data_IF_108190057376
#
_entry.id   IF_108190057376
#
_cell.length_a   1.000
_cell.length_b   1.000
_cell.length_c   1.000
_cell.angle_alpha   90.00
_cell.angle_beta   90.00
_cell.angle_gamma   90.00
#
_symmetry.space_group_name_H-M   'P 1'
#
loop_
_entity.id
_entity.type
_entity.pdbx_description
1 polymer ?
#
# COMPACT_ATOMS: atom_id res chain seq x y z
N UNK A 1 26.18 23.22 18.03
CA UNK A 1 26.47 22.53 17.25
C UNK A 1 27.10 21.42 18.09
N UNK A 2 28.23 21.17 18.98
CA UNK A 2 28.40 20.00 19.65
C UNK A 2 27.00 18.89 20.00
N UNK A 3 25.84 19.53 20.85
CA UNK A 3 24.56 18.82 21.16
C UNK A 3 23.82 18.54 20.08
N UNK A 4 23.84 19.20 18.55
CA UNK A 4 23.01 18.48 17.69
C UNK A 4 23.71 17.42 17.47
N UNK A 5 24.79 17.06 16.73
CA UNK A 5 25.74 15.81 16.71
C UNK A 5 25.15 15.02 17.69
N UNK A 6 25.22 15.04 18.98
CA UNK A 6 25.10 13.91 19.50
C UNK A 6 23.76 13.51 19.50
N UNK A 7 22.47 14.12 19.53
CA UNK A 7 21.37 13.58 19.27
C UNK A 7 21.38 12.87 17.98
N UNK A 8 21.89 13.62 16.73
CA UNK A 8 21.70 12.93 15.24
C UNK A 8 22.85 11.28 15.64
N UNK A 9 23.64 10.93 16.46
CA UNK A 9 24.02 9.66 16.28
C UNK A 9 23.18 8.88 17.17
N UNK A 10 22.62 9.20 18.52
CA UNK A 10 21.95 8.71 19.05
C UNK A 10 20.48 7.95 18.01
N UNK A 11 19.83 8.77 17.40
CA UNK A 11 18.81 8.72 16.28
C UNK A 11 19.10 7.43 15.40
N UNK A 12 20.72 8.07 14.80
CA UNK A 12 21.00 6.98 14.06
C UNK A 12 21.34 5.29 14.33
N UNK A 13 21.69 5.42 15.61
CA UNK A 13 22.11 4.19 16.71
C UNK A 13 20.66 3.47 16.67
N UNK A 14 19.69 4.20 17.48
CA UNK A 14 18.19 3.68 17.27
C UNK A 14 17.52 3.02 16.22
N UNK A 15 17.86 3.91 15.59
CA UNK A 15 17.40 3.66 13.73
C UNK A 15 17.94 2.40 13.54
N UNK A 16 19.42 2.04 13.61
CA UNK A 16 20.50 0.78 13.21
C UNK A 16 19.79 -0.32 13.88
N UNK A 17 19.49 0.02 15.28
CA UNK A 17 18.92 -0.94 16.32
C UNK A 17 17.46 -1.73 15.68
N UNK A 18 16.39 -0.82 15.76
CA UNK A 18 14.59 -1.04 14.89
C UNK A 18 14.95 -1.82 13.53
N UNK A 19 15.96 -1.37 12.97
CA UNK A 19 16.11 -2.18 11.41
C UNK A 19 16.43 -3.67 11.55
N UNK A 20 17.60 -3.86 12.25
CA UNK A 20 18.00 -4.89 12.49
C UNK A 20 17.18 -6.12 13.52
N UNK A 21 16.57 -5.04 14.75
CA UNK A 21 15.33 -5.69 15.00
C UNK A 21 14.29 -6.55 14.42
N UNK A 22 14.02 -5.63 12.66
CA UNK A 22 12.77 -5.68 12.25
C UNK A 22 13.17 -7.05 11.17
N UNK A 23 14.59 -7.12 10.32
CA UNK A 23 14.36 -7.91 9.71
C UNK A 23 14.91 -9.49 10.80
N UNK A 24 15.72 -9.44 11.94
CA UNK A 24 15.83 -10.43 12.25
C UNK A 24 14.77 -11.28 12.59
N UNK A 25 13.61 -10.40 13.17
CA UNK A 25 12.42 -11.14 12.86
C UNK A 25 11.47 -11.64 12.50
N UNK A 26 11.51 -11.32 10.54
CA UNK A 26 10.99 -11.83 9.41
C UNK A 26 11.48 -13.09 8.61
N UNK A 27 13.09 -13.21 8.99
CA UNK A 27 13.63 -14.56 8.02
C UNK A 27 13.56 -14.20 6.39
N UNK A 28 14.21 -13.01 6.01
CA UNK A 28 14.19 -12.79 4.82
C UNK A 28 15.17 -13.69 3.93
N UNK A 29 14.80 -13.91 2.82
CA UNK A 29 15.54 -14.37 1.80
C UNK A 29 17.18 -13.69 1.54
N UNK A 30 18.24 -13.62 0.98
CA UNK A 30 19.26 -13.30 1.07
C UNK A 30 19.55 -12.26 -0.72
N UNK A 31 18.73 -12.22 -1.21
CA UNK A 31 18.29 -10.86 -2.25
C UNK A 31 17.93 -9.78 -1.91
N UNK A 32 16.95 -9.40 -0.49
CA UNK A 32 16.35 -8.82 -0.03
C UNK A 32 17.92 -7.98 0.91
N UNK A 33 18.75 -8.68 1.74
CA UNK A 33 19.98 -8.08 2.64
C UNK A 33 20.43 -7.21 2.18
N UNK A 34 20.72 -6.77 0.70
CA UNK A 34 21.16 -5.86 0.35
C UNK A 34 20.92 -4.06 0.80
N UNK A 35 19.86 -4.28 1.25
CA UNK A 35 19.33 -2.88 2.55
C UNK A 35 20.15 -2.50 2.91
N UNK A 36 20.05 -3.63 4.23
CA UNK A 36 20.17 -3.57 5.82
C UNK A 36 21.86 -3.06 5.63
N UNK A 37 22.60 -4.16 4.63
CA UNK A 37 24.02 -4.26 4.59
C UNK A 37 24.47 -2.63 4.00
N UNK A 38 23.80 -2.03 2.83
CA UNK A 38 24.09 -0.89 2.83
C UNK A 38 23.71 0.19 3.44
N UNK A 39 22.43 0.14 4.28
CA UNK A 39 22.67 1.32 5.34
C UNK A 39 23.33 1.19 6.22
N UNK A 40 24.02 0.01 6.94
CA UNK A 40 25.30 -0.40 7.71
C UNK A 40 26.33 0.86 7.51
N UNK A 41 26.59 0.37 6.06
CA UNK A 41 27.62 0.99 5.16
C UNK A 41 27.37 2.66 5.37
N UNK A 42 26.29 3.20 5.37
CA UNK A 42 25.95 4.76 4.96
C UNK A 42 26.01 4.67 6.31
N UNK A 43 25.69 4.21 7.97
CA UNK A 43 25.84 4.66 8.65
C UNK A 43 27.18 4.59 9.37
N UNK A 44 28.05 3.61 9.44
CA UNK A 44 29.11 3.97 9.73
C UNK A 44 30.06 4.74 8.96
N UNK A 45 29.64 5.08 7.50
CA UNK A 45 30.22 6.60 6.73
C UNK A 45 29.64 7.70 7.73
N UNK A 46 28.75 7.95 7.99
CA UNK A 46 28.15 9.31 8.68
C UNK A 46 28.73 9.37 10.06
N UNK A 47 28.95 8.29 10.51
CA UNK A 47 29.62 8.55 11.93
C UNK A 47 30.99 8.80 12.06
N UNK A 48 31.51 8.23 10.77
CA UNK A 48 33.21 8.53 10.99
C UNK A 48 33.55 10.14 10.40
N UNK A 49 32.60 10.33 9.43
CA UNK A 49 32.35 12.20 9.04
C UNK A 49 32.09 13.23 10.09
N UNK A 50 31.07 12.75 10.66
CA UNK A 50 30.59 13.42 12.05
C UNK A 50 31.36 13.72 12.88
N UNK A 51 32.75 12.40 13.38
CA UNK A 51 33.50 12.94 14.38
C UNK A 51 34.64 12.93 14.14
N UNK A 52 34.89 13.24 12.77
CA UNK A 52 36.37 14.30 11.77
C UNK A 52 35.64 15.63 12.55
N UNK A 53 34.60 15.64 11.87
CA UNK A 53 34.57 17.57 11.80
C UNK A 53 33.82 18.05 13.31
N UNK A 54 33.69 17.21 14.31
CA UNK A 54 33.84 17.89 16.07
C UNK A 54 35.16 18.04 16.23
N UNK A 55 35.95 17.05 15.95
CA UNK A 55 37.76 17.05 16.28
C UNK A 55 38.20 17.93 15.81
N UNK A 56 37.98 18.54 14.51
CA UNK A 56 38.83 20.11 13.89
C UNK A 56 37.67 20.97 14.69
N UNK A 57 36.94 20.88 14.99
CA UNK A 57 35.99 22.29 15.54
C UNK A 57 36.78 22.52 17.15
N UNK A 58 37.15 21.69 17.40
CA UNK A 58 38.01 21.47 18.66
C UNK A 58 39.12 22.15 18.53
N UNK A 59 40.00 22.23 17.59
CA UNK A 59 41.08 22.62 17.93
C UNK A 59 41.31 24.31 17.33
N UNK A 60 40.50 24.55 16.86
CA UNK A 60 40.06 26.07 16.42
C UNK A 60 40.32 26.91 17.54
N UNK A 61 41.54 27.41 18.52
CA UNK A 61 41.89 28.47 19.29
C UNK A 61 40.93 29.68 19.41
N UNK A 62 41.10 30.24 20.38
CA UNK A 62 40.17 31.68 20.36
C UNK A 62 41.20 32.94 19.49
N UNK A 63 40.09 33.75 18.86
CA UNK A 63 40.78 34.10 17.71
C UNK A 63 42.04 35.33 17.94
N UNK A 64 42.74 35.66 17.88
CA UNK A 64 43.79 36.66 18.51
C UNK A 64 43.65 38.03 19.09
N UNK A 65 43.89 38.64 19.98
CA UNK A 65 43.00 39.93 20.35
C UNK A 65 43.57 40.84 18.98
N UNK A 66 42.94 42.03 18.95
CA UNK A 66 43.43 43.30 18.20
C UNK A 66 44.63 43.75 18.11
N UNK A 67 45.16 44.02 17.48
CA UNK A 67 46.54 44.60 17.16
C UNK A 67 46.59 46.06 17.58
N UNK A 68 47.30 46.34 18.86
CA UNK A 68 46.99 47.80 19.18
C UNK A 68 47.70 48.87 18.26
N UNK A 69 48.56 48.57 17.60
CA UNK A 69 49.23 49.31 16.51
C UNK A 69 47.60 50.64 15.66
N UNK A 70 46.46 50.32 15.10
CA UNK A 70 46.09 50.75 14.91
C UNK A 70 44.85 51.20 15.48
N UNK A 71 45.22 51.84 16.74
CA UNK A 71 44.32 52.67 17.31
C UNK A 71 44.64 54.28 16.65
N UNK A 72 43.86 54.93 15.84
CA UNK A 72 43.80 56.12 15.57
C UNK A 72 42.97 56.73 16.37
N UNK A 73 43.28 58.41 17.02
CA UNK A 73 42.53 59.49 18.17
C UNK A 73 41.73 60.00 17.43
N UNK A 74 40.40 59.43 17.73
CA UNK A 74 39.31 60.17 17.90
C UNK A 74 39.28 61.93 17.76
N UNK A 75 39.23 63.26 17.23
CA UNK A 75 38.96 64.18 17.41
C UNK A 75 37.59 64.05 18.58
N UNK A 76 37.86 65.38 19.29
CA UNK A 76 36.71 65.67 20.34
C UNK A 76 36.03 66.78 19.52
N UNK A 77 34.78 66.14 18.92
CA UNK A 77 33.93 67.24 18.94
C UNK A 77 32.32 66.59 19.64
N UNK A 78 32.20 67.17 21.38
CA UNK A 78 31.01 66.57 21.31
C UNK A 78 29.79 67.54 21.09
N UNK A 79 28.20 66.87 20.57
CA UNK A 79 27.07 67.29 21.22
C UNK A 79 26.30 67.43 19.66
N UNK A 80 24.89 66.56 20.35
CA UNK A 80 23.63 66.43 19.84
C UNK A 80 23.65 66.37 18.48
N UNK A 81 22.47 65.96 17.66
CA UNK A 81 21.29 65.60 16.84
C UNK A 81 21.09 64.60 17.26
N UNK A 82 19.72 64.78 17.51
CA UNK A 82 18.51 63.81 17.53
C UNK A 82 18.57 62.34 16.69
N UNK A 83 17.89 61.50 17.90
CA UNK A 83 17.47 60.52 17.76
C UNK A 83 16.20 60.77 16.15
N UNK A 84 16.31 60.10 15.14
CA UNK A 84 14.97 59.38 14.03
C UNK A 84 15.99 58.34 12.78
N UNK A 85 16.61 57.15 13.30
CA UNK A 85 17.26 56.41 11.98
C UNK A 85 15.24 55.64 11.70
N UNK A 86 14.76 55.61 10.71
CA UNK A 86 13.66 55.11 10.43
C UNK A 86 13.74 53.84 10.66
N UNK A 87 13.01 52.98 11.16
CA UNK A 87 12.70 51.85 11.79
C UNK A 87 12.97 50.72 10.25
N UNK A 88 14.44 49.92 10.50
CA UNK A 88 14.57 48.93 9.63
C UNK A 88 13.28 47.87 9.64
N UNK A 89 12.37 48.10 8.75
CA UNK A 89 11.23 47.26 8.71
C UNK A 89 11.26 46.02 9.20
N UNK A 90 11.69 45.33 10.12
CA UNK A 90 11.45 44.14 10.78
C UNK A 90 10.51 43.43 10.15
N UNK A 91 10.58 42.71 8.58
CA UNK A 91 10.01 41.98 8.14
C UNK A 91 9.06 41.10 9.31
N UNK A 92 7.62 41.21 9.55
CA UNK A 92 6.93 40.96 10.75
C UNK A 92 7.15 39.39 10.25
N UNK A 93 7.94 38.56 11.46
CA UNK A 93 7.99 37.18 11.66
C UNK A 93 7.12 36.42 11.92
N UNK A 94 5.66 36.34 10.83
CA UNK A 94 4.97 34.91 10.94
C UNK A 94 6.19 34.20 10.71
N UNK A 95 6.53 33.32 11.79
CA UNK A 95 6.58 32.38 12.10
C UNK A 95 6.49 31.34 10.80
N UNK A 96 7.53 31.46 9.68
CA UNK A 96 7.40 30.75 8.74
C UNK A 96 7.00 28.84 8.73
N UNK A 97 5.92 28.61 8.86
CA UNK A 97 5.50 27.70 8.66
C UNK A 97 7.07 26.30 8.59
N UNK A 98 7.11 24.90 9.28
CA UNK A 98 8.36 23.95 8.92
C UNK A 98 8.24 23.77 7.53
N UNK A 99 6.98 23.20 7.02
CA UNK A 99 7.06 22.82 5.72
C UNK A 99 6.96 23.90 4.84
N UNK A 100 6.97 24.70 4.81
CA UNK A 100 7.22 25.92 3.65
C UNK A 100 9.08 26.24 4.10
N UNK A 101 9.28 26.20 5.37
CA UNK A 101 11.02 26.65 5.49
C UNK A 101 11.93 25.27 4.89
N UNK A 102 11.27 23.95 4.84
CA UNK A 102 11.93 22.75 4.10
C UNK A 102 11.98 22.97 2.92
N UNK A 103 10.53 23.16 2.28
CA UNK A 103 10.36 23.30 0.62
C UNK A 103 11.14 24.86 -0.04
N UNK A 104 11.50 25.58 1.05
CA UNK A 104 12.61 26.30 0.39
C UNK A 104 13.31 25.92 0.08
N UNK A 105 13.94 25.26 1.28
CA UNK A 105 15.48 25.28 1.22
C UNK A 105 16.22 25.70 2.31
N UNK A 106 15.61 26.48 3.37
CA UNK A 106 15.91 27.11 4.60
C UNK A 106 17.05 26.05 5.63
N UNK A 107 16.28 25.35 5.60
CA UNK A 107 17.31 24.20 6.17
C UNK A 107 18.96 23.82 5.84
N UNK A 108 19.52 23.38 6.68
CA UNK A 108 20.86 23.10 6.72
C UNK A 108 20.97 21.43 5.53
N UNK A 109 21.71 20.99 4.69
CA UNK A 109 21.57 20.07 3.75
C UNK A 109 21.39 18.92 4.57
N UNK A 110 22.54 19.28 6.07
CA UNK A 110 22.12 17.35 6.54
C UNK A 110 20.64 17.20 7.43
N UNK A 111 20.18 18.57 7.52
CA UNK A 111 18.71 18.29 8.41
C UNK A 111 18.02 17.79 6.89
N UNK A 112 17.85 18.97 6.04
CA UNK A 112 17.09 17.98 5.19
C UNK A 112 17.30 16.92 4.56
N UNK A 113 18.12 16.46 4.61
CA UNK A 113 18.66 14.89 3.75
C UNK A 113 18.40 14.13 5.25
N UNK A 114 19.12 14.18 5.98
CA UNK A 114 19.01 13.12 6.96
C UNK A 114 18.02 13.34 8.03
N UNK A 115 17.37 14.36 8.20
CA UNK A 115 16.68 14.48 9.45
C UNK A 115 15.15 14.06 9.02
N UNK A 116 14.46 15.27 7.56
CA UNK A 116 13.46 15.02 7.21
C UNK A 116 13.06 13.93 6.36
N UNK A 117 14.04 13.69 5.57
CA UNK A 117 14.63 12.29 4.64
C UNK A 117 13.92 10.83 5.21
N UNK A 118 14.60 10.57 6.20
CA UNK A 118 14.49 9.57 7.32
C UNK A 118 13.71 9.91 7.79
N UNK A 119 12.87 10.61 8.64
CA UNK A 119 11.62 11.10 9.14
C UNK A 119 9.95 10.71 7.76
N UNK A 120 10.65 11.08 6.85
CA UNK A 120 9.59 11.03 5.74
C UNK A 120 9.22 9.12 5.30
N UNK A 121 10.84 8.85 4.94
CA UNK A 121 10.82 7.79 5.12
C UNK A 121 9.84 6.67 5.95
N UNK A 122 10.42 7.00 7.50
CA UNK A 122 9.52 6.29 8.66
C UNK A 122 8.09 6.46 8.37
N UNK A 123 7.49 7.31 8.20
CA UNK A 123 6.01 7.97 8.10
C UNK A 123 5.83 7.48 6.97
N UNK A 124 6.08 6.90 6.03
CA UNK A 124 5.57 6.04 4.84
C UNK A 124 5.65 4.62 4.55
N UNK A 125 6.76 4.31 5.53
CA UNK A 125 6.86 2.69 5.43
C UNK A 125 5.68 2.60 6.79
N UNK A 126 5.42 3.04 7.73
CA UNK A 126 4.39 2.85 8.74
C UNK A 126 2.91 3.25 8.24
N UNK A 127 3.36 4.21 7.23
CA UNK A 127 1.79 4.32 6.22
C UNK A 127 1.03 3.10 5.32
N UNK A 128 2.26 2.27 4.99
CA UNK A 128 1.98 1.11 3.82
C UNK A 128 1.83 0.34 4.37
N UNK A 129 2.76 0.19 5.52
CA UNK A 129 2.23 -1.50 6.40
C UNK A 129 0.68 -1.23 7.05
N UNK A 130 0.68 -0.15 7.43
CA UNK A 130 -1.00 0.38 7.60
C UNK A 130 -1.65 -0.27 6.83
N UNK A 131 -1.49 0.18 5.42
CA UNK A 131 -2.35 0.29 4.35
C UNK A 131 -2.68 -1.30 4.19
N UNK A 132 -1.20 -2.18 4.02
CA UNK A 132 -1.31 -3.63 4.14
C UNK A 132 -2.04 -4.46 5.46
N UNK A 133 -2.11 -3.62 6.35
CA UNK A 133 -3.18 -4.43 7.61
C UNK A 133 -4.66 -4.23 7.07
N UNK A 134 -4.93 -2.85 6.52
CA UNK A 134 -6.19 -2.63 5.97
C UNK A 134 -6.76 -3.05 5.34
N UNK A 135 -5.76 -3.21 4.08
CA UNK A 135 -6.22 -4.39 2.90
C UNK A 135 -7.21 -5.88 3.63
N UNK A 136 -6.35 -6.91 4.71
CA UNK A 136 -6.50 -7.65 5.14
C UNK A 136 -8.19 -7.49 6.65
N UNK A 137 -7.75 -6.59 7.05
CA UNK A 137 -9.32 -6.03 8.00
C UNK A 137 -10.18 -5.08 7.22
N UNK A 138 -10.66 -4.85 6.50
CA UNK A 138 -11.90 -3.92 5.55
C UNK A 138 -12.66 -5.24 4.69
N UNK A 139 -13.69 -5.63 4.76
CA UNK A 139 -15.01 -6.00 4.04
C UNK A 139 -15.26 -5.16 2.61
N UNK A 140 -15.55 -3.58 3.25
CA UNK A 140 -15.86 -2.91 2.50
C UNK A 140 -14.55 -2.74 1.01
N UNK A 141 -14.17 -3.39 -0.13
CA UNK A 141 -13.69 -3.23 -1.16
C UNK A 141 -13.61 -1.80 -2.13
N UNK A 142 -14.80 -0.50 -1.46
CA UNK A 142 -14.80 0.45 -1.87
C UNK A 142 -14.28 1.59 -0.99
N UNK A 143 -14.35 1.07 0.58
CA UNK A 143 -13.83 1.95 1.27
C UNK A 143 -12.00 1.45 1.25
N UNK A 144 -11.80 0.57 1.16
CA UNK A 144 -10.02 0.31 0.52
C UNK A 144 -9.34 0.83 -0.72
N UNK A 145 -10.44 0.86 -1.91
CA UNK A 145 -9.95 1.82 -2.99
C UNK A 145 -10.35 3.32 -2.64
N UNK A 146 -11.01 3.81 -1.63
CA UNK A 146 -10.90 5.44 -1.38
C UNK A 146 -9.82 5.21 -0.56
N UNK A 147 -8.91 4.84 0.48
CA UNK A 147 -7.99 5.06 0.65
C UNK A 147 -6.82 4.52 -0.04
N UNK A 148 -6.71 3.49 -1.09
CA UNK A 148 -5.79 3.55 -1.76
C UNK A 148 -5.37 4.59 -2.69
N UNK A 149 -6.71 5.47 -3.27
CA UNK A 149 -6.40 6.62 -3.80
C UNK A 149 -5.56 7.56 -3.39
N UNK A 150 -6.49 8.24 -2.16
CA UNK A 150 -5.89 9.43 -1.03
C UNK A 150 -4.37 8.67 -0.94
N UNK A 151 -4.15 7.82 -0.52
CA UNK A 151 -2.61 7.38 -0.37
C UNK A 151 -1.92 7.58 -1.66
N UNK A 152 -2.35 6.68 -2.79
CA UNK A 152 -1.39 6.97 -3.89
C UNK A 152 -1.04 8.61 -4.78
N UNK A 153 -2.70 9.41 -4.27
CA UNK A 153 -2.27 10.45 -4.70
C UNK A 153 -1.15 11.37 -3.66
N UNK A 154 -1.24 11.08 -2.14
CA UNK A 154 -0.48 11.71 -1.31
C UNK A 154 0.75 11.31 -1.42
N UNK A 155 1.44 10.08 -2.34
CA UNK A 155 3.05 9.85 -2.03
C UNK A 155 3.64 10.71 -2.85
N UNK A 156 3.34 10.93 -4.07
CA UNK A 156 3.67 12.01 -5.03
C UNK A 156 4.48 13.30 -4.85
N UNK A 157 3.00 14.17 -3.78
CA UNK A 157 3.03 14.66 -3.62
C UNK A 157 3.75 15.48 -2.63
N UNK A 158 3.94 14.35 -1.43
CA UNK A 158 4.42 14.29 -0.31
C UNK A 158 6.42 14.19 -0.54
N UNK A 159 6.32 13.58 -1.64
CA UNK A 159 7.85 13.21 -2.41
C UNK A 159 8.43 14.20 -2.91
N UNK A 160 7.19 15.36 -4.16
CA UNK A 160 7.57 16.85 -4.60
C UNK A 160 7.89 17.81 -3.10
N UNK A 161 7.74 17.42 -2.32
CA UNK A 161 7.93 18.34 -0.86
C UNK A 161 9.23 18.36 -0.64
N UNK A 162 10.11 16.74 -0.60
CA UNK A 162 10.97 16.11 0.19
C UNK A 162 11.96 16.61 -0.93
N UNK A 163 11.47 16.44 -2.25
CA UNK A 163 12.83 16.52 -3.36
C UNK A 163 13.46 18.05 -3.37
N UNK A 164 12.30 18.98 -3.47
CA UNK A 164 12.29 20.23 -3.48
C UNK A 164 12.99 20.59 -2.23
N UNK A 165 12.93 20.26 -1.39
CA UNK A 165 13.74 20.54 -0.01
C UNK A 165 15.03 20.68 0.24
N UNK A 166 15.27 19.17 -0.42
CA UNK A 166 16.91 18.76 -0.50
C UNK A 166 17.22 19.37 -1.31
N UNK A 167 16.60 19.26 -2.62
CA UNK A 167 17.31 20.05 -3.90
C UNK A 167 17.89 21.23 -3.39
N UNK A 168 16.90 22.45 -3.17
CA UNK A 168 17.21 23.91 -2.74
C UNK A 168 17.79 23.82 -1.44
N UNK A 169 18.27 23.40 -0.41
CA UNK A 169 19.00 22.94 0.44
C UNK A 169 20.87 22.73 -0.19
N UNK A 170 20.70 22.10 -1.31
CA UNK A 170 21.96 22.00 -2.11
C UNK A 170 22.07 22.63 -2.56
N UNK A 171 21.64 23.63 -3.08
CA UNK A 171 21.80 24.94 -3.88
C UNK A 171 22.55 25.79 -2.67
N UNK A 172 21.63 25.76 -1.99
CA UNK A 172 22.63 26.99 -0.61
C UNK A 172 23.49 26.44 0.12
N UNK A 173 24.00 25.51 0.16
CA UNK A 173 24.87 25.06 0.67
C UNK A 173 26.07 25.12 -0.33
N UNK A 174 26.01 24.81 -1.50
CA UNK A 174 27.21 25.27 -2.62
C UNK A 174 26.96 26.52 -2.48
N UNK A 175 26.08 27.53 -2.27
CA UNK A 175 26.31 29.02 -2.39
C UNK A 175 26.92 29.87 -1.09
N UNK A 176 26.84 28.97 -0.22
CA UNK A 176 27.89 29.19 1.11
C UNK A 176 28.99 28.00 1.13
N UNK A 177 29.51 28.13 0.36
CA UNK A 177 31.09 27.44 0.36
C UNK A 177 30.95 26.09 0.55
N UNK A 178 29.74 25.88 0.56
CA UNK A 178 30.10 24.30 1.72
C UNK A 178 30.74 22.75 0.43
N UNK A 179 31.39 21.71 0.52
CA UNK A 179 31.84 20.99 0.03
C UNK A 179 31.00 20.85 -1.25
N UNK A 180 31.28 20.44 -2.82
CA UNK A 180 30.16 20.16 -3.77
C UNK A 180 30.35 18.48 -3.83
N UNK A 181 31.05 17.84 -2.93
CA UNK A 181 30.76 16.34 -3.31
C UNK A 181 29.43 16.42 -2.69
N UNK A 182 28.76 16.59 -1.44
CA UNK A 182 28.06 16.48 -0.43
C UNK A 182 26.72 17.25 -1.44
N UNK A 183 26.44 18.27 -1.86
CA UNK A 183 25.60 18.68 -2.67
C UNK A 183 25.42 17.96 -3.67
N UNK A 184 26.24 17.69 -4.42
CA UNK A 184 26.72 16.63 -6.07
C UNK A 184 25.49 15.31 -5.33
N UNK A 185 25.77 14.73 -4.06
CA UNK A 185 25.70 13.25 -4.14
C UNK A 185 23.97 13.39 -3.54
N UNK A 186 23.81 14.47 -2.82
CA UNK A 186 22.06 14.97 -2.53
C UNK A 186 21.15 14.74 -3.86
N UNK A 187 21.60 15.98 -4.82
CA UNK A 187 21.26 15.66 -6.39
C UNK A 187 21.09 14.64 -6.83
N UNK A 188 22.27 13.64 -6.82
CA UNK A 188 22.07 12.27 -7.38
C UNK A 188 20.88 11.59 -6.82
N UNK A 189 21.19 11.84 -5.67
CA UNK A 189 20.12 10.45 -4.37
C UNK A 189 18.34 11.18 -4.83
N UNK A 190 18.25 12.59 -5.24
CA UNK A 190 16.97 13.27 -5.35
C UNK A 190 16.17 12.72 -6.85
N UNK A 191 17.74 12.63 -7.65
CA UNK A 191 17.34 12.35 -9.20
C UNK A 191 16.98 10.55 -9.48
N UNK A 192 17.52 9.86 -8.33
CA UNK A 192 17.25 8.70 -8.27
C UNK A 192 16.27 8.20 -7.68
N UNK A 193 15.48 8.98 -6.51
CA UNK A 193 14.46 8.62 -6.05
C UNK A 193 13.28 8.80 -6.62
N UNK A 194 13.61 10.21 -7.61
CA UNK A 194 12.48 10.97 -8.19
C UNK A 194 11.94 9.91 -9.23
N UNK A 195 13.22 9.63 -9.75
CA UNK A 195 12.71 8.62 -11.23
C UNK A 195 12.08 7.11 -10.58
N UNK A 196 12.48 6.83 -9.66
CA UNK A 196 11.66 5.31 -8.85
C UNK A 196 10.60 5.83 -8.65
N UNK A 197 10.37 7.15 -8.14
CA UNK A 197 8.69 6.99 -7.88
C UNK A 197 8.07 7.63 -9.26
N UNK A 198 8.36 7.95 -10.22
CA UNK A 198 7.57 8.11 -11.50
C UNK A 198 7.60 6.63 -12.02
N UNK A 199 8.77 5.84 -11.79
CA UNK A 199 8.61 4.30 -12.20
C UNK A 199 7.34 3.73 -11.49
N UNK A 200 7.52 3.76 -10.29
CA UNK A 200 6.37 3.16 -9.49
C UNK A 200 4.79 3.72 -9.59
N UNK A 201 4.87 5.17 -9.94
CA UNK A 201 3.46 5.98 -10.34
C UNK A 201 3.19 5.28 -11.68
N UNK A 202 3.95 4.79 -12.27
CA UNK A 202 3.65 4.40 -13.82
C UNK A 202 3.06 3.12 -13.55
N UNK A 203 3.68 2.31 -12.84
CA UNK A 203 3.08 0.90 -12.77
C UNK A 203 2.08 0.57 -12.17
N UNK A 204 1.61 1.31 -11.09
CA UNK A 204 0.41 1.42 -10.29
C UNK A 204 -0.80 2.85 -10.90
N UNK A 205 -0.46 2.67 -12.15
CA UNK A 205 -1.59 3.85 -13.02
C UNK A 205 -2.91 2.97 -13.25
N UNK A 206 -2.35 1.47 -13.92
CA UNK A 206 -3.87 0.80 -14.09
C UNK A 206 -4.73 -0.06 -12.92
N UNK A 207 -3.80 0.59 -11.86
CA UNK A 207 -4.59 -0.11 -10.57
C UNK A 207 -5.41 0.94 -9.91
N UNK A 208 -4.65 2.62 -9.83
CA UNK A 208 -5.12 3.41 -9.46
C UNK A 208 -6.30 3.87 -10.46
N UNK A 209 -6.39 3.81 -11.95
CA UNK A 209 -7.66 3.64 -12.64
C UNK A 209 -8.76 2.81 -12.13
N UNK A 210 -8.35 1.53 -11.88
CA UNK A 210 -9.70 0.33 -11.32
C UNK A 210 -10.03 0.94 -9.65
N UNK A 211 -9.38 1.13 -9.48
CA UNK A 211 -9.62 1.61 -7.51
C UNK A 211 -10.28 3.11 -7.86
N UNK A 212 -9.99 3.76 -8.44
CA UNK A 212 -10.79 5.01 -8.66
C UNK A 212 -12.13 4.99 -8.78
N UNK A 213 -12.37 3.97 -10.34
CA UNK A 213 -13.94 3.44 -10.54
C UNK A 213 -14.66 3.04 -9.17
N UNK A 214 -13.77 1.76 -8.21
CA UNK A 214 -14.74 1.54 -7.29
C UNK A 214 -15.21 2.47 -6.57
N UNK A 215 -13.82 3.19 -6.39
CA UNK A 215 -14.49 4.71 -5.11
C UNK A 215 -15.35 5.14 -5.23
N UNK A 216 -15.31 5.75 -6.34
CA UNK A 216 -16.75 6.42 -6.73
C UNK A 216 -18.05 5.27 -6.91
N UNK A 217 -18.23 4.02 -6.61
CA UNK A 217 -19.31 3.35 -7.04
C UNK A 217 -19.28 2.15 -8.27
N UNK A 218 -18.06 2.47 -9.44
CA UNK A 218 -18.04 1.89 -10.56
C UNK A 218 -17.32 0.19 -10.91
N UNK A 219 -17.47 -0.57 -10.32
CA UNK A 219 -16.74 -1.64 -10.19
C UNK A 219 -16.51 -1.75 -12.02
N UNK A 220 -15.42 -1.94 -12.50
CA UNK A 220 -15.34 -2.03 -13.83
C UNK A 220 -15.61 -3.93 -14.09
N UNK A 221 -15.98 -4.53 -13.51
CA UNK A 221 -15.80 -6.11 -13.85
C UNK A 221 -16.72 -6.69 -14.30
N UNK A 222 -18.05 -5.74 -14.37
CA UNK A 222 -19.32 -6.16 -14.94
C UNK A 222 -20.08 -5.87 -14.15
N UNK A 223 -22.02 -6.37 -14.09
CA UNK A 223 -22.80 -6.22 -13.25
C UNK A 223 -23.29 -7.56 -12.65
N UNK A 224 -24.17 -7.34 -12.10
CA UNK A 224 -24.63 -8.46 -11.37
C UNK A 224 -26.10 -8.28 -11.16
N UNK A 225 -27.16 -9.32 -11.38
CA UNK A 225 -28.93 -9.21 -11.42
C UNK A 225 -29.58 -9.80 -10.06
N UNK A 226 -29.62 -9.54 -9.35
CA UNK A 226 -30.33 -10.33 -8.50
C UNK A 226 -31.86 -10.16 -7.86
N UNK A 227 -32.67 -11.16 -8.26
CA UNK A 227 -34.00 -11.25 -8.55
C UNK A 227 -34.59 -12.36 -7.42
N UNK A 228 -36.12 -12.36 -6.86
CA UNK A 228 -36.53 -13.39 -6.45
C UNK A 228 -36.85 -14.51 -7.85
N UNK A 229 -37.22 -15.78 -7.19
CA UNK A 229 -38.39 -16.33 -8.80
C UNK A 229 -39.95 -16.28 -7.92
N UNK A 230 -40.49 -16.26 -9.39
CA UNK A 230 -41.87 -16.03 -9.01
C UNK A 230 -42.52 -16.52 -8.21
N UNK A 231 -42.41 -17.54 -7.40
CA UNK A 231 -42.95 -18.68 -6.10
C UNK A 231 -42.33 -17.61 -5.11
N UNK A 232 -41.10 -16.95 -4.77
CA UNK A 232 -40.73 -16.31 -3.67
C UNK A 232 -39.58 -17.63 -3.01
N UNK A 233 -39.50 -18.84 -3.53
CA UNK A 233 -38.76 -19.81 -2.72
C UNK A 233 -37.29 -19.60 -3.24
N UNK A 234 -36.76 -18.84 -4.24
CA UNK A 234 -35.34 -19.24 -4.59
C UNK A 234 -34.69 -17.41 -5.01
N UNK A 235 -32.85 -17.50 -4.98
CA UNK A 235 -33.24 -16.34 -5.11
C UNK A 235 -32.10 -16.33 -6.55
N UNK A 236 -32.43 -15.63 -7.54
CA UNK A 236 -31.19 -16.02 -8.80
C UNK A 236 -30.35 -14.79 -9.00
N UNK A 237 -29.15 -15.35 -8.76
CA UNK A 237 -28.12 -14.88 -8.91
C UNK A 237 -27.60 -15.03 -10.50
N UNK A 238 -27.52 -13.64 -11.13
CA UNK A 238 -26.54 -13.97 -12.63
C UNK A 238 -25.65 -12.49 -12.55
N UNK A 239 -24.70 -13.16 -13.17
CA UNK A 239 -23.31 -12.03 -13.52
C UNK A 239 -22.16 -11.93 -12.50
N UNK A 240 -21.29 -10.97 -12.52
CA UNK A 240 -20.03 -11.00 -11.61
C UNK A 240 -20.17 -10.21 -10.51
N UNK A 241 -19.78 -11.06 -9.68
CA UNK A 241 -19.53 -10.78 -8.08
C UNK A 241 -18.53 -9.67 -8.03
N UNK A 242 -19.00 -8.95 -8.49
CA UNK A 242 -18.42 -7.16 -8.61
C UNK A 242 -18.75 -6.47 -7.11
N UNK A 243 -18.07 -5.52 -6.85
CA UNK A 243 -18.07 -4.55 -5.21
C UNK A 243 -19.87 -4.43 -5.17
N UNK A 244 -20.37 -4.92 -3.66
CA UNK A 244 -21.05 -5.11 -3.08
C UNK A 244 -22.20 -6.02 -3.43
N UNK A 245 -21.36 -6.91 -4.41
CA UNK A 245 -22.23 -8.23 -4.93
C UNK A 245 -22.96 -9.17 -3.62
N UNK A 246 -22.33 -9.08 -2.66
CA UNK A 246 -22.44 -9.85 -1.75
C UNK A 246 -23.79 -9.44 -0.50
N UNK A 247 -23.34 -8.13 -0.27
CA UNK A 247 -25.04 -7.40 0.11
C UNK A 247 -25.99 -7.22 -0.47
N UNK A 248 -25.73 -6.86 -2.16
CA UNK A 248 -26.64 -7.03 -2.75
C UNK A 248 -27.93 -8.18 -2.29
N UNK A 249 -27.25 -8.97 -3.29
CA UNK A 249 -27.67 -10.91 -2.50
C UNK A 249 -28.09 -11.19 -1.44
N UNK A 250 -27.23 -10.93 -0.23
CA UNK A 250 -27.83 -10.88 1.12
C UNK A 250 -29.57 -10.30 1.47
N UNK A 251 -29.44 -8.63 0.96
CA UNK A 251 -30.57 -8.09 1.09
C UNK A 251 -31.39 -8.55 0.31
N UNK A 252 -31.37 -9.05 -0.98
CA UNK A 252 -32.68 -9.30 -1.73
C UNK A 252 -33.31 -11.25 -1.01
N UNK A 253 -32.06 -11.70 0.01
CA UNK A 253 -32.48 -12.90 0.54
C UNK A 253 -32.95 -12.85 2.10
N UNK A 254 -32.77 -11.59 2.85
CA UNK A 254 -33.24 -11.37 4.03
C UNK A 254 -35.13 -10.84 3.94
N UNK A 255 -35.20 -10.00 2.33
CA UNK A 255 -36.12 -9.39 2.31
C UNK A 255 -36.93 -10.84 1.09
N UNK A 256 -37.01 -11.77 1.35
CA UNK A 256 -37.57 -13.56 0.84
C UNK A 256 -37.80 -14.22 2.09
N UNK A 257 -38.40 -14.20 2.67
CA UNK A 257 -38.22 -14.99 4.09
C UNK A 257 -38.35 -16.40 3.92
N UNK A 258 -39.00 -16.80 2.49
CA UNK A 258 -39.23 -18.39 1.63
C UNK A 258 -38.32 -18.49 1.29
N UNK A 259 -37.55 -17.98 0.46
CA UNK A 259 -35.80 -18.07 0.12
C UNK A 259 -35.44 -19.34 0.89
N UNK A 260 -34.84 -20.36 0.03
CA UNK A 260 -34.28 -22.09 0.61
C UNK A 260 -33.44 -22.10 0.26
N UNK A 261 -33.00 -21.55 -1.42
CA UNK A 261 -31.87 -21.42 -2.37
C UNK A 261 -31.68 -20.52 -2.73
N UNK A 262 -30.32 -20.59 -3.73
CA UNK A 262 -29.40 -19.61 -4.47
C UNK A 262 -29.33 -20.21 -5.69
N UNK A 263 -30.30 -20.01 -6.87
CA UNK A 263 -29.65 -20.51 -8.24
C UNK A 263 -28.72 -19.50 -8.64
N UNK A 264 -27.62 -19.76 -8.97
CA UNK A 264 -26.47 -19.35 -9.74
C UNK A 264 -26.12 -19.43 -10.93
N UNK A 265 -25.91 -18.32 -11.80
CA UNK A 265 -25.34 -18.12 -12.91
C UNK A 265 -24.18 -16.59 -13.07
N UNK A 266 -22.87 -17.59 -12.31
CA UNK A 266 -21.94 -16.64 -12.50
C UNK A 266 -20.56 -16.81 -12.61
N UNK A 267 -19.83 -16.61 -13.79
CA UNK A 267 -18.09 -16.49 -14.12
C UNK A 267 -17.04 -16.17 -12.63
N UNK A 268 -18.00 -15.77 -11.76
CA UNK A 268 -16.91 -15.27 -10.62
C UNK A 268 -16.52 -13.68 -10.58
N UNK A 269 -15.87 -13.41 -9.29
CA UNK A 269 -15.33 -11.89 -9.58
C UNK A 269 -14.59 -11.58 -8.48
N UNK A 270 -14.75 -10.59 -7.60
CA UNK A 270 -14.32 -10.39 -6.32
C UNK A 270 -14.20 -11.65 -5.28
N UNK A 271 -12.86 -12.12 -4.88
CA UNK A 271 -12.67 -13.28 -4.11
C UNK A 271 -13.52 -12.46 -2.76
N UNK A 272 -13.16 -11.28 -2.33
CA UNK A 272 -13.57 -10.93 -1.02
C UNK A 272 -15.35 -10.99 -1.29
N UNK A 273 -15.90 -10.70 -1.95
CA UNK A 273 -17.19 -10.54 -2.49
C UNK A 273 -18.03 -11.71 -2.29
N UNK A 274 -17.57 -13.13 -2.95
CA UNK A 274 -17.77 -14.68 -3.43
C UNK A 274 -17.27 -15.08 -1.53
N UNK A 275 -16.11 -14.54 -0.35
CA UNK A 275 -16.28 -15.26 0.93
C UNK A 275 -17.38 -14.44 1.57
N UNK A 276 -17.67 -13.47 1.76
CA UNK A 276 -18.65 -12.65 2.38
C UNK A 276 -19.88 -13.25 1.99
N UNK A 277 -20.06 -13.22 0.79
CA UNK A 277 -21.44 -14.23 0.13
C UNK A 277 -21.91 -15.78 0.59
N UNK A 278 -20.61 -16.12 0.70
CA UNK A 278 -20.35 -17.54 1.28
C UNK A 278 -20.64 -17.77 3.02
N UNK A 279 -20.30 -16.90 3.34
CA UNK A 279 -20.01 -17.10 5.00
C UNK A 279 -21.49 -16.34 5.55
N UNK A 280 -22.52 -15.35 4.42
CA UNK A 280 -23.88 -15.25 4.92
C UNK A 280 -24.82 -16.03 4.16
N UNK A 281 -24.30 -17.16 3.12
CA UNK A 281 -25.06 -18.75 2.58
C UNK A 281 -24.60 -19.05 4.08
N UNK A 282 -23.65 -20.02 4.29
CA UNK A 282 -23.37 -20.57 5.92
C UNK A 282 -24.41 -20.24 6.48
N UNK A 283 -24.23 -19.06 7.39
CA UNK A 283 -25.36 -18.56 8.56
C UNK A 283 -26.83 -19.03 8.00
N UNK A 284 -27.09 -18.47 6.58
CA UNK A 284 -29.30 -19.03 6.76
C UNK A 284 -28.58 -20.10 6.29
N UNK A 285 -28.15 -21.32 6.13
CA UNK A 285 -27.95 -22.45 5.94
C UNK A 285 -28.51 -22.63 4.51
N UNK A 286 -28.74 -21.68 3.39
CA UNK A 286 -29.22 -21.79 2.33
C UNK A 286 -28.79 -22.86 1.55
N UNK A 287 -29.68 -23.98 0.32
CA UNK A 287 -28.94 -24.42 -0.65
C UNK A 287 -28.39 -23.17 -1.60
N UNK A 288 -27.76 -24.29 -2.54
CA UNK A 288 -27.06 -23.75 -3.90
C UNK A 288 -27.83 -24.55 -5.08
N UNK A 289 -27.57 -23.49 -6.57
CA UNK A 289 -28.11 -24.54 -7.28
C UNK A 289 -27.19 -23.77 -8.34
N UNK A 290 -26.82 -24.41 -9.30
CA UNK A 290 -25.70 -23.80 -10.49
C UNK A 290 -26.90 -23.76 -11.60
N UNK A 291 -27.22 -23.73 -12.67
CA UNK A 291 -28.33 -23.14 -13.48
C UNK A 291 -27.37 -23.27 -14.96
N UNK A 292 -26.42 -22.67 -14.77
CA UNK A 292 -26.08 -22.79 -16.26
C UNK A 292 -24.18 -22.64 -15.86
N UNK A 293 -23.86 -21.69 -15.24
CA UNK A 293 -22.14 -21.52 -15.14
C UNK A 293 -22.00 -20.96 -13.26
N UNK A 294 -21.42 -21.96 -12.73
CA UNK A 294 -20.46 -21.01 -11.59
C UNK A 294 -19.05 -21.38 -11.80
N UNK A 295 -17.97 -19.98 -11.88
CA UNK A 295 -16.60 -20.62 -12.62
C UNK A 295 -16.20 -19.43 -11.43
N UNK A 296 -14.72 -19.59 -11.46
CA UNK A 296 -13.74 -18.82 -10.76
C UNK A 296 -14.44 -18.67 -9.04
N UNK A 297 -14.39 -17.47 -8.45
CA UNK A 297 -15.12 -16.78 -7.19
C UNK A 297 -16.62 -17.15 -6.83
N UNK A 298 -16.92 -17.51 -8.37
CA UNK A 298 -18.52 -18.30 -7.93
C UNK A 298 -18.50 -19.53 -7.60
N UNK A 299 -17.70 -20.37 -7.52
CA UNK A 299 -17.40 -21.60 -6.74
C UNK A 299 -17.23 -21.14 -5.16
N UNK A 300 -17.02 -20.31 -4.79
CA UNK A 300 -16.89 -20.23 -3.17
C UNK A 300 -18.26 -20.13 -2.63
N UNK A 301 -19.45 -19.37 -4.00
CA UNK A 301 -20.77 -19.73 -2.98
C UNK A 301 -21.58 -20.59 -3.14
N UNK A 302 -21.34 -21.73 -4.08
CA UNK A 302 -21.38 -22.63 -4.43
C UNK A 302 -21.29 -23.79 -3.21
N UNK A 303 -20.06 -23.71 -2.68
CA UNK A 303 -19.37 -24.83 -1.66
C UNK A 303 -19.85 -24.08 -0.18
N UNK A 304 -20.64 -23.27 -0.45
CA UNK A 304 -21.25 -22.87 1.12
C UNK A 304 -22.78 -23.05 1.49
N UNK A 305 -23.56 -23.24 0.02
CA UNK A 305 -24.48 -24.38 0.14
C UNK A 305 -24.41 -25.70 1.05
N UNK A 306 -25.98 -25.69 1.60
CA UNK A 306 -25.89 -26.96 2.72
C UNK A 306 -26.02 -28.24 1.61
N UNK A 307 -26.93 -28.14 1.06
CA UNK A 307 -27.74 -28.61 -0.53
C UNK A 307 -26.31 -28.24 -1.82
N UNK A 308 -25.39 -28.54 -2.36
CA UNK A 308 -24.97 -28.22 -3.84
C UNK A 308 -24.60 -28.71 -4.49
N UNK A 309 -25.91 -28.23 -5.48
CA UNK A 309 -26.60 -28.82 -6.93
C UNK A 309 -26.30 -27.83 -8.06
N UNK A 310 -26.48 -28.86 -9.24
CA UNK A 310 -26.09 -28.18 -10.45
C UNK A 310 -26.80 -29.20 -11.31
N UNK A 311 -27.29 -28.19 -12.35
CA UNK A 311 -28.30 -28.45 -14.06
C UNK A 311 -27.63 -29.61 -14.30
N UNK A 312 -28.36 -30.55 -15.62
CA UNK A 312 -27.30 -31.21 -16.21
C UNK A 312 -26.30 -31.02 -17.31
N UNK A 313 -26.63 -29.64 -17.54
CA UNK A 313 -25.57 -29.25 -18.40
C UNK A 313 -24.78 -27.74 -17.65
N UNK A 314 -24.96 -27.79 -16.74
CA UNK A 314 -23.93 -26.82 -15.98
C UNK A 314 -22.39 -26.49 -15.96
N UNK A 315 -22.31 -25.97 -16.09
CA UNK A 315 -20.80 -25.81 -16.19
C UNK A 315 -19.58 -25.11 -14.56
N UNK A 316 -19.29 -25.97 -13.76
CA UNK A 316 -18.42 -25.50 -12.87
C UNK A 316 -16.67 -25.54 -13.06
N UNK A 317 -16.32 -24.02 -12.93
CA UNK A 317 -14.80 -23.74 -13.05
C UNK A 317 -14.05 -23.38 -12.59
N UNK A 318 -12.43 -23.70 -12.61
CA UNK A 318 -11.89 -23.59 -11.53
C UNK A 318 -10.48 -22.73 -12.35
N UNK A 319 -9.48 -22.17 -12.10
CA UNK A 319 -8.60 -21.69 -12.56
C UNK A 319 -7.85 -20.91 -11.11
N UNK A 320 -6.57 -20.25 -11.10
CA UNK A 320 -6.14 -20.38 -10.19
C UNK A 320 -6.33 -18.40 -10.27
N UNK A 321 -6.44 -17.69 -9.00
CA UNK A 321 -6.46 -16.28 -8.90
C UNK A 321 -6.07 -15.62 -9.57
N UNK A 322 -6.13 -14.02 -10.08
CA UNK A 322 -5.67 -13.15 -10.88
C UNK A 322 -6.35 -11.68 -9.91
N UNK A 323 -5.30 -11.07 -9.88
CA UNK A 323 -5.62 -9.48 -9.87
C UNK A 323 -5.95 -8.84 -10.71
N UNK A 324 -6.63 -7.92 -11.18
CA UNK A 324 -7.33 -7.59 -12.14
C UNK A 324 -6.31 -5.82 -12.06
N UNK A 325 -5.98 -5.12 -13.05
CA UNK A 325 -4.86 -4.26 -12.60
C UNK A 325 -5.56 -2.62 -13.78
N UNK A 326 -6.95 -3.12 -13.99
CA UNK A 326 -7.43 -1.91 -15.00
C UNK A 326 -6.94 -2.01 -16.30
N UNK A 327 -5.74 -3.10 -16.64
CA UNK A 327 -5.15 -3.10 -17.95
C UNK A 327 -4.95 -4.27 -18.52
N UNK A 328 -5.78 -5.16 -17.62
CA UNK A 328 -5.36 -6.66 -18.04
C UNK A 328 -5.72 -7.26 -16.96
N UNK A 329 -5.03 -8.76 -16.79
CA UNK A 329 -4.93 -9.73 -15.75
C UNK A 329 -4.12 -9.51 -15.21
N UNK A 330 -3.48 -9.33 -13.88
CA UNK A 330 -2.45 -10.25 -13.39
C UNK A 330 -1.70 -11.04 -12.39
N UNK A 331 -0.80 -11.93 -12.68
CA UNK A 331 -0.44 -12.56 -11.61
C UNK A 331 -0.64 -12.50 -10.19
N UNK A 332 -1.08 -12.63 -9.13
CA UNK A 332 -1.02 -12.28 -7.66
C UNK A 332 -0.99 -13.80 -7.01
N UNK A 333 0.49 -13.88 -6.36
CA UNK A 333 0.56 -14.92 -5.16
C UNK A 333 -0.14 -15.14 -4.31
N UNK A 334 -0.39 -13.81 -3.85
CA UNK A 334 -0.90 -14.05 -2.68
C UNK A 334 -2.37 -14.22 -2.55
N UNK A 335 -2.83 -13.68 -3.78
CA UNK A 335 -4.40 -14.11 -3.86
C UNK A 335 -4.48 -15.72 -4.33
N UNK A 336 -3.66 -16.18 -5.43
CA UNK A 336 -3.37 -17.65 -5.60
C UNK A 336 -3.39 -18.45 -4.16
N UNK A 337 -2.25 -17.85 -3.25
CA UNK A 337 -1.94 -18.76 -1.83
C UNK A 337 -3.53 -18.57 -1.23
N UNK A 338 -4.34 -17.74 -1.20
CA UNK A 338 -5.71 -17.05 -0.25
C UNK A 338 -6.55 -18.17 -0.88
N UNK A 339 -6.31 -18.72 -2.01
CA UNK A 339 -7.90 -19.27 -2.44
C UNK A 339 -7.68 -20.38 -2.35
N UNK A 340 -6.21 -20.73 -2.53
CA UNK A 340 -5.82 -22.46 -2.61
C UNK A 340 -5.80 -22.87 -0.72
N UNK A 341 -6.08 -22.11 -0.01
CA UNK A 341 -6.27 -22.19 1.46
C UNK A 341 -7.24 -22.05 1.25
N UNK A 342 -8.81 -21.48 0.73
CA UNK A 342 -10.29 -21.45 1.00
C UNK A 342 -10.71 -22.46 0.90
N UNK A 343 -9.78 -23.52 -0.01
CA UNK A 343 -9.96 -24.19 -0.80
C UNK A 343 -10.29 -25.86 -0.14
N UNK A 344 -8.76 -25.55 0.20
CA UNK A 344 -8.19 -26.83 1.59
C UNK A 344 -9.31 -26.87 2.93
N UNK A 345 -9.67 -25.15 2.96
CA UNK A 345 -10.45 -25.25 4.13
C UNK A 345 -11.72 -25.39 4.20
N UNK A 346 -12.26 -25.18 2.73
CA UNK A 346 -13.74 -25.85 2.78
C UNK A 346 -14.00 -27.47 2.32
N UNK A 347 -12.43 -28.21 3.15
CA UNK A 347 -12.28 -29.52 2.98
C UNK A 347 -12.11 -30.25 1.43
N UNK A 348 -11.68 -29.96 0.02
CA UNK A 348 -11.35 -30.43 -1.03
C UNK A 348 -9.90 -30.77 -0.99
N UNK A 349 -9.98 -32.37 -1.58
CA UNK A 349 -8.85 -33.11 -1.97
C UNK A 349 -7.75 -32.17 -2.45
N UNK A 350 -6.23 -32.86 -2.11
CA UNK A 350 -4.85 -31.84 -2.28
C UNK A 350 -4.70 -31.81 -3.60
N UNK A 351 -4.82 -33.13 -4.23
CA UNK A 351 -5.25 -33.87 -5.49
C UNK A 351 -5.85 -32.35 -6.33
N UNK A 352 -6.93 -32.26 -6.28
CA UNK A 352 -7.67 -31.32 -7.22
C UNK A 352 -7.20 -29.46 -6.94
N UNK A 353 -6.90 -29.10 -5.57
CA UNK A 353 -6.33 -28.05 -4.86
C UNK A 353 -5.36 -27.74 -5.86
N UNK A 354 -4.45 -28.62 -6.04
CA UNK A 354 -3.16 -28.88 -6.95
C UNK A 354 -3.53 -28.58 -8.37
N UNK A 355 -4.19 -28.55 -8.53
CA UNK A 355 -4.59 -29.14 -10.34
C UNK A 355 -5.55 -27.38 -10.47
N UNK A 356 -6.21 -27.12 -9.31
CA UNK A 356 -6.41 -25.86 -10.00
C UNK A 356 -5.47 -24.19 -9.12
N UNK A 357 -5.16 -24.61 -9.00
CA UNK A 357 -3.36 -23.95 -8.57
C UNK A 357 -2.31 -23.85 -9.84
N UNK A 358 -2.27 -25.21 -10.58
CA UNK A 358 -1.49 -25.35 -11.88
C UNK A 358 -2.34 -24.81 -13.14
N UNK A 359 -3.74 -24.87 -13.47
CA UNK A 359 -4.60 -24.02 -14.02
C UNK A 359 -4.29 -22.31 -14.39
N UNK A 360 -3.68 -22.07 -16.10
CA UNK A 360 -3.97 -21.14 -15.60
C UNK A 360 -5.26 -19.82 -15.85
N UNK A 361 -5.14 -18.66 -15.12
CA UNK A 361 -6.02 -17.49 -14.92
C UNK A 361 -6.83 -17.19 -16.03
N UNK A 362 -6.49 -17.36 -17.51
CA UNK A 362 -6.59 -17.34 -18.88
C UNK A 362 -7.33 -18.31 -19.56
N UNK A 363 -7.84 -19.35 -18.98
CA UNK A 363 -8.63 -20.49 -19.23
C UNK A 363 -8.89 -21.53 -17.60
N UNK A 364 -9.99 -22.24 -17.94
CA UNK A 364 -10.82 -22.78 -17.03
C UNK A 364 -10.12 -24.35 -17.42
N UNK A 365 -10.47 -24.96 -16.13
CA UNK A 365 -10.13 -26.12 -15.60
C UNK A 365 -12.14 -26.71 -14.90
N UNK A 366 -12.63 -27.70 -16.13
CA UNK A 366 -14.05 -27.68 -16.13
C UNK A 366 -14.17 -29.45 -15.50
N UNK A 367 -13.88 -29.54 -14.60
CA UNK A 367 -14.11 -30.96 -13.89
C UNK A 367 -15.28 -32.07 -14.33
N UNK A 368 -15.64 -32.81 -14.48
CA UNK A 368 -17.25 -34.18 -14.98
C UNK A 368 -17.67 -34.15 -13.18
N UNK A 369 -19.02 -34.34 -13.50
CA UNK A 369 -19.91 -34.28 -12.58
C UNK A 369 -19.28 -35.24 -11.58
N UNK A 370 -19.12 -36.52 -11.57
CA UNK A 370 -18.30 -37.47 -10.83
C UNK A 370 -16.97 -36.89 -9.90
N UNK A 371 -16.19 -35.87 -10.99
CA UNK A 371 -15.13 -35.74 -10.59
C UNK A 371 -15.61 -34.37 -9.29
N UNK A 372 -16.56 -33.29 -9.60
CA UNK A 372 -17.26 -32.44 -8.75
C UNK A 372 -17.85 -32.97 -7.51
N UNK A 373 -18.21 -34.48 -7.65
CA UNK A 373 -19.13 -35.23 -6.39
C UNK A 373 -17.87 -35.77 -5.39
N UNK A 374 -16.68 -36.27 -6.31
CA UNK A 374 -15.77 -37.18 -5.48
C UNK A 374 -15.14 -36.36 -4.82
N UNK A 375 -14.98 -34.56 -5.20
CA UNK A 375 -14.30 -34.01 -4.47
C UNK A 375 -14.72 -33.15 -3.49
N UNK A 376 -16.51 -33.44 -3.39
CA UNK A 376 -17.37 -32.46 -2.54
C UNK A 376 -17.09 -31.67 -2.94
N UNK A 377 -16.93 -30.83 -4.26
CA UNK A 377 -18.08 -29.53 -4.77
C UNK A 377 -19.67 -29.76 -4.62
N UNK A 378 -19.88 -31.14 -5.45
CA UNK A 378 -21.64 -30.83 -5.48
C UNK A 378 -21.63 -32.05 -3.85
N UNK A 379 -22.98 -32.01 -4.04
CA UNK A 379 -24.01 -32.74 -3.07
C UNK A 379 -23.85 -34.11 -3.88
N UNK A 380 -23.56 -35.57 -3.01
CA UNK A 380 -24.06 -36.40 -3.46
C UNK A 380 -25.65 -36.50 -3.62
N UNK A 381 -25.78 -37.11 -5.16
CA UNK A 381 -27.72 -37.26 -4.83
C UNK A 381 -27.75 -38.44 -4.28
N UNK A 382 -29.57 -37.81 -3.29
CA UNK A 382 -30.03 -39.08 -2.62
C UNK A 382 -30.26 -40.18 -3.67
N UNK A 383 -29.74 -41.45 -2.96
CA UNK A 383 -30.32 -42.62 -3.57
C UNK A 383 -31.69 -42.62 -4.07
N UNK A 384 -31.35 -42.97 -5.24
CA UNK A 384 -32.91 -43.21 -5.94
C UNK A 384 -33.68 -41.71 -6.57
N UNK A 385 -32.70 -40.66 -6.84
CA UNK A 385 -33.23 -39.58 -7.54
C UNK A 385 -32.95 -39.55 -9.32
N UNK A 386 -31.87 -40.44 -9.66
CA UNK A 386 -31.80 -40.54 -11.10
C UNK A 386 -32.76 -41.35 -12.14
N UNK A 387 -33.89 -41.08 -11.81
CA UNK A 387 -35.18 -41.07 -12.76
C UNK A 387 -35.91 -40.03 -13.55
N UNK A 388 -35.46 -38.91 -13.60
CA UNK A 388 -35.95 -37.94 -14.28
C UNK A 388 -35.47 -37.45 -15.51
#
# INVERSE_FOLDING_TARGET
MVRTAKVTNIVLSAFCGLVLGYVALRGMPAAQASLPVMLLVIAALNIRVLSRHVSEAGKVGPPPPPDSRYAMPMPAFAVALSSEDPAVAAEPALSRSYLMRHWRGDFSLPVSYWVNGALAWVAWAIVLEAFGWVYYSIDSLRLYSMLYVVIFCAVPVWSMWLYMGVWRAADRHDGRGGAPLWSSLARFTVIVCATMTAIQAARHAGWLQEYAAIAVGNDPIGKIYVRPTDDGEAIVVTGTLREGAAQRVLRMVDQSPDARTLILNSTGGRLGEARMLADGIRRRALDTYVSKECSSACTYVLMAGRKRMAGPKAKIGFHRATSFNGNGVEEDPAAVASMLRYYRAAGLPEDFIARVGKTPATTFWYPSRDELIGAGVLSRPKAGADEG
#
